data_IF_775691799628
#
_entry.id   IF_775691799628
#
_cell.length_a   1.000
_cell.length_b   1.000
_cell.length_c   1.000
_cell.angle_alpha   90.00
_cell.angle_beta   90.00
_cell.angle_gamma   90.00
#
_symmetry.space_group_name_H-M   'P 1'
#
loop_
_entity.id
_entity.type
_entity.pdbx_description
1 polymer ?
#
# COMPACT_ATOMS: atom_id res chain seq x y z
N UNK A 1 -3.56 3.05 -7.11
CA UNK A 1 -2.98 3.17 -8.10
C UNK A 1 -3.93 3.10 -9.61
N UNK A 2 -3.49 2.40 -9.91
CA UNK A 2 -3.97 2.18 -11.52
C UNK A 2 -5.62 2.19 -11.77
N UNK A 3 -6.55 1.67 -11.09
CA UNK A 3 -7.83 1.75 -11.26
C UNK A 3 -8.13 3.37 -11.00
N UNK A 4 -7.75 3.94 -10.06
CA UNK A 4 -8.30 5.38 -10.12
C UNK A 4 -7.88 6.08 -11.45
N UNK A 5 -6.09 5.75 -11.74
CA UNK A 5 -6.12 6.51 -13.06
C UNK A 5 -7.12 5.58 -14.62
N UNK A 6 -7.57 4.46 -14.80
CA UNK A 6 -8.48 4.07 -15.97
C UNK A 6 -9.97 4.61 -15.24
N UNK A 7 -10.33 5.16 -13.73
CA UNK A 7 -11.65 5.38 -13.96
C UNK A 7 -11.52 6.50 -14.77
N UNK A 8 -10.72 7.93 -14.24
CA UNK A 8 -10.08 8.99 -14.62
C UNK A 8 -10.11 9.38 -16.06
N UNK A 9 -9.46 8.11 -16.94
CA UNK A 9 -9.18 8.36 -18.14
C UNK A 9 -10.83 7.78 -19.08
N UNK A 10 -11.17 6.84 -18.24
CA UNK A 10 -12.73 6.45 -18.49
C UNK A 10 -13.41 7.68 -18.34
N UNK A 11 -13.67 8.28 -17.37
CA UNK A 11 -14.73 9.41 -17.13
C UNK A 11 -14.25 10.81 -17.82
N UNK A 12 -13.08 10.92 -18.29
CA UNK A 12 -12.93 12.35 -19.24
C UNK A 12 -13.59 11.44 -21.05
N UNK A 13 -12.96 10.41 -21.00
CA UNK A 13 -13.41 9.69 -22.78
C UNK A 13 -15.04 9.63 -23.02
N UNK A 14 -15.29 9.29 -21.70
CA UNK A 14 -17.15 9.44 -21.64
C UNK A 14 -17.71 10.52 -21.35
N UNK A 15 -17.00 12.00 -20.82
CA UNK A 15 -17.38 12.55 -20.30
C UNK A 15 -18.77 12.76 -19.23
N UNK A 16 -18.61 11.54 -18.15
CA UNK A 16 -19.40 11.25 -17.31
C UNK A 16 -18.87 11.19 -15.98
N UNK A 17 -19.51 11.27 -15.07
CA UNK A 17 -19.23 11.42 -13.42
C UNK A 17 -18.79 10.55 -12.99
N UNK A 18 -17.48 10.65 -12.47
CA UNK A 18 -17.35 8.90 -11.59
C UNK A 18 -17.81 8.86 -9.92
N UNK A 19 -18.50 9.91 -9.54
CA UNK A 19 -18.89 9.33 -8.41
C UNK A 19 -18.28 9.01 -6.95
N UNK A 20 -16.74 9.94 -7.12
CA UNK A 20 -15.72 10.00 -5.99
C UNK A 20 -14.93 8.82 -5.95
N UNK A 21 -15.05 7.48 -6.87
CA UNK A 21 -14.28 6.45 -6.64
C UNK A 21 -12.83 7.27 -7.07
N UNK A 22 -12.37 7.87 -7.49
CA UNK A 22 -11.34 8.18 -8.44
C UNK A 22 -10.55 8.99 -6.76
N UNK A 23 -10.60 9.88 -6.40
CA UNK A 23 -10.43 10.11 -4.95
C UNK A 23 -10.07 9.09 -3.85
N UNK A 24 -10.96 8.01 -3.55
CA UNK A 24 -10.99 7.32 -2.97
C UNK A 24 -9.61 6.21 -3.42
N UNK A 25 -9.75 6.07 -4.76
CA UNK A 25 -8.58 4.91 -5.33
C UNK A 25 -7.04 5.78 -4.80
N UNK A 26 -7.30 6.82 -5.03
CA UNK A 26 -5.65 7.62 -5.03
C UNK A 26 -5.29 7.91 -3.99
N UNK A 27 -6.43 8.25 -2.75
CA UNK A 27 -6.34 8.54 -1.38
C UNK A 27 -5.62 7.14 -0.68
N UNK A 28 -5.81 5.93 -1.21
CA UNK A 28 -5.64 4.69 -0.84
C UNK A 28 -4.25 4.33 -1.50
N UNK A 29 -4.05 4.63 -2.61
CA UNK A 29 -2.48 4.64 -2.75
C UNK A 29 -1.38 5.50 -2.13
N UNK A 30 -1.91 6.63 -1.67
CA UNK A 30 -1.10 7.33 -0.84
C UNK A 30 -1.00 7.61 0.28
N UNK A 31 -1.73 6.26 0.80
CA UNK A 31 -1.89 5.56 2.33
C UNK A 31 -0.58 4.55 2.36
N UNK A 32 -0.87 4.11 0.91
CA UNK A 32 -0.10 2.78 1.01
C UNK A 32 1.70 3.48 1.31
N UNK A 33 1.56 4.31 0.43
CA UNK A 33 2.66 5.25 -0.27
C UNK A 33 3.17 5.66 1.56
N UNK A 34 3.15 6.38 2.28
CA UNK A 34 2.55 6.06 3.46
C UNK A 34 3.46 5.68 4.45
N UNK A 35 2.52 4.54 4.30
CA UNK A 35 3.16 2.79 4.80
C UNK A 35 5.14 2.75 4.57
N UNK A 36 5.03 2.65 2.83
CA UNK A 36 6.44 2.90 2.46
C UNK A 36 7.48 3.64 3.14
N UNK A 37 7.04 4.86 3.47
CA UNK A 37 8.03 6.09 3.59
C UNK A 37 8.02 5.91 5.10
N UNK A 38 7.41 5.78 6.04
CA UNK A 38 7.56 5.23 7.27
C UNK A 38 8.26 4.06 7.25
N UNK A 39 8.33 2.82 6.86
CA UNK A 39 9.30 1.95 7.25
C UNK A 39 10.99 2.40 6.45
N UNK A 40 10.85 3.11 5.12
CA UNK A 40 11.90 3.18 4.55
C UNK A 40 12.92 4.38 5.82
N UNK A 41 11.93 4.82 6.69
CA UNK A 41 12.53 5.84 7.67
C UNK A 41 13.44 5.00 9.02
N UNK A 42 12.92 4.06 8.75
CA UNK A 42 13.21 3.22 10.03
C UNK A 42 14.19 1.93 9.18
N UNK A 43 14.65 1.26 7.88
CA UNK A 43 15.62 0.68 7.66
C UNK A 43 16.17 1.17 5.87
N UNK A 44 17.13 1.12 5.43
CA UNK A 44 17.23 1.27 4.27
C UNK A 44 17.67 -0.10 3.58
N UNK A 45 17.11 -0.12 2.26
CA UNK A 45 17.14 -1.39 1.69
C UNK A 45 18.22 -1.39 1.14
N UNK A 46 19.05 -2.81 0.73
CA UNK A 46 20.01 -3.09 -0.05
C UNK A 46 19.90 -2.52 -1.24
N UNK A 47 21.13 -2.72 -1.92
CA UNK A 47 20.76 -2.62 -3.68
C UNK A 47 19.82 -3.72 -4.11
N UNK A 48 20.26 -5.57 -3.61
CA UNK A 48 19.13 -6.39 -4.11
C UNK A 48 18.02 -6.37 -3.74
N UNK A 49 17.16 -5.39 -2.58
CA UNK A 49 15.64 -5.28 -2.69
C UNK A 49 15.36 -4.13 -3.25
N UNK A 50 16.10 -2.89 -3.30
CA UNK A 50 15.98 -2.39 -4.44
C UNK A 50 15.66 -2.31 -6.15
N UNK A 51 16.54 -3.10 -6.69
CA UNK A 51 16.37 -4.06 -7.41
C UNK A 51 14.99 -5.15 -7.63
N UNK A 52 14.55 -6.07 -6.57
CA UNK A 52 13.47 -6.58 -6.59
C UNK A 52 11.75 -5.55 -6.59
N UNK A 53 12.39 -4.95 -6.01
CA UNK A 53 11.05 -3.68 -6.06
C UNK A 53 10.99 -3.33 -7.28
N UNK A 54 11.62 -3.03 -8.25
CA UNK A 54 11.38 -2.33 -9.43
C UNK A 54 11.03 -3.51 -10.44
N UNK A 55 11.47 -4.80 -9.82
CA UNK A 55 11.50 -5.94 -10.77
C UNK A 55 9.46 -6.21 -10.63
N UNK A 56 9.55 -5.91 -9.06
CA UNK A 56 8.05 -6.37 -9.09
C UNK A 56 7.11 -5.00 -8.85
N UNK A 57 7.64 -3.65 -9.28
CA UNK A 57 6.73 -3.00 -9.64
C UNK A 57 6.10 -2.97 -11.13
N UNK A 58 7.09 -3.57 -11.81
CA UNK A 58 6.96 -4.05 -12.99
C UNK A 58 6.23 -5.20 -13.74
N UNK A 59 5.88 -5.79 -12.84
CA UNK A 59 4.95 -7.42 -12.68
C UNK A 59 3.87 -6.30 -12.40
N UNK A 60 3.80 -6.26 -11.52
CA UNK A 60 2.20 -5.97 -10.14
C UNK A 60 1.54 -4.79 -11.07
N UNK A 61 2.40 -3.81 -12.18
CA UNK A 61 2.26 -3.17 -12.31
C UNK A 61 1.03 -3.00 -13.65
N UNK A 62 1.62 -3.79 -14.62
CA UNK A 62 1.53 -4.44 -15.65
C UNK A 62 0.54 -5.58 -15.71
N UNK A 63 0.23 -6.23 -14.71
CA UNK A 63 -0.67 -7.04 -14.25
C UNK A 63 -2.03 -6.62 -13.38
N UNK A 64 -1.28 -6.10 -13.01
CA UNK A 64 -2.71 -5.27 -12.35
C UNK A 64 -3.70 -4.15 -13.46
N UNK A 65 -2.84 -3.90 -14.42
CA UNK A 65 -3.46 -3.01 -15.30
C UNK A 65 -3.92 -3.40 -16.34
N UNK A 66 -3.68 -4.67 -16.77
CA UNK A 66 -4.16 -5.62 -17.47
C UNK A 66 -5.59 -6.69 -17.22
N UNK A 67 -5.37 -6.56 -15.82
CA UNK A 67 -6.53 -7.63 -14.94
C UNK A 67 -7.64 -6.10 -14.72
N UNK A 68 -7.83 -5.09 -14.30
CA UNK A 68 -8.38 -3.78 -14.37
C UNK A 68 -9.14 -3.75 -15.75
N UNK A 69 -8.40 -3.66 -17.01
CA UNK A 69 -8.93 -4.10 -18.22
C UNK A 69 -10.37 -4.91 -18.68
N UNK A 70 -9.79 -5.94 -18.05
CA UNK A 70 -10.50 -7.40 -18.15
C UNK A 70 -11.77 -7.86 -16.89
N UNK A 71 -11.23 -7.19 -15.91
CA UNK A 71 -12.20 -7.35 -14.67
C UNK A 71 -11.91 -6.55 -14.22
N UNK A 72 -12.84 -5.39 -13.40
CA UNK A 72 -12.49 -4.44 -12.42
C UNK A 72 -12.64 -5.06 -10.65
N UNK A 73 -13.76 -6.03 -11.43
CA UNK A 73 -14.52 -6.91 -9.96
C UNK A 73 -13.90 -7.77 -9.42
N UNK A 74 -13.22 -8.32 -10.47
CA UNK A 74 -11.88 -9.66 -9.62
C UNK A 74 -10.58 -8.55 -9.24
N UNK A 75 -9.92 -7.89 -9.78
CA UNK A 75 -9.29 -6.80 -9.41
C UNK A 75 -9.13 -6.32 -8.05
N UNK A 76 -10.51 -5.58 -7.85
CA UNK A 76 -11.14 -5.10 -6.54
C UNK A 76 -11.18 -6.50 -4.90
N UNK A 77 -11.51 -7.33 -5.84
CA UNK A 77 -11.54 -8.56 -4.85
C UNK A 77 -10.34 -8.96 -4.44
N UNK A 78 -9.31 -8.83 -5.51
CA UNK A 78 -7.66 -9.52 -4.97
C UNK A 78 -7.24 -8.71 -4.32
N UNK A 79 -7.29 -7.48 -4.25
CA UNK A 79 -6.89 -6.40 -3.47
C UNK A 79 -7.46 -6.60 -1.85
N UNK A 80 -8.74 -6.75 -2.11
CA UNK A 80 -9.05 -7.32 -0.58
C UNK A 80 -8.59 -8.21 0.05
N UNK A 81 -8.56 -9.44 -0.53
CA UNK A 81 -7.74 -10.71 0.40
C UNK A 81 -6.56 -9.95 0.42
N UNK A 82 -5.52 -9.57 -0.57
CA UNK A 82 -4.66 -9.15 0.51
C UNK A 82 -4.16 -7.87 1.23
N UNK A 83 -5.18 -7.26 1.31
CA UNK A 83 -5.58 -6.30 2.99
C UNK A 83 -6.04 -7.50 3.92
N UNK A 84 -7.07 -8.24 3.63
CA UNK A 84 -6.96 -9.25 4.50
C UNK A 84 -5.91 -9.40 5.76
N UNK A 85 -4.66 -10.43 4.44
CA UNK A 85 -3.59 -11.09 5.00
C UNK A 85 -2.86 -9.36 5.74
N UNK A 86 -2.92 -8.50 5.14
CA UNK A 86 -2.27 -7.64 5.61
C UNK A 86 -2.34 -6.99 7.12
N UNK A 87 -3.87 -7.34 7.47
CA UNK A 87 -4.30 -7.29 8.70
C UNK A 87 -4.11 -8.46 9.78
N UNK A 88 -4.24 -9.38 9.27
CA UNK A 88 -3.46 -10.65 9.91
C UNK A 88 -2.10 -10.43 10.03
N UNK A 89 -1.56 -10.52 9.25
CA UNK A 89 0.22 -10.09 9.69
C UNK A 89 0.96 -8.89 10.60
N UNK A 90 -0.13 -7.32 10.86
CA UNK A 90 0.05 -6.50 11.45
C UNK A 90 -0.49 -6.82 12.86
N UNK A 91 -2.24 -7.60 13.04
CA UNK A 91 -2.11 -8.05 14.31
C UNK A 91 -1.11 -9.41 14.88
N UNK A 92 -0.76 -9.85 14.17
CA UNK A 92 0.37 -11.02 14.22
C UNK A 92 1.55 -9.95 15.31
N UNK A 93 2.12 -8.88 14.39
CA UNK A 93 3.45 -7.87 14.97
C UNK A 93 2.77 -7.50 16.25
N UNK A 94 1.76 -7.04 16.34
CA UNK A 94 1.40 -6.18 17.68
C UNK A 94 1.42 -7.34 19.01
N UNK A 95 1.15 -8.86 18.67
CA UNK A 95 0.81 -10.22 19.58
C UNK A 95 2.36 -10.00 19.91
N UNK A 96 2.92 -10.43 18.67
CA UNK A 96 4.91 -10.69 19.20
C UNK A 96 5.42 -9.29 19.91
N UNK A 97 5.16 -8.06 19.87
CA UNK A 97 5.36 -7.14 20.14
C UNK A 97 5.11 -7.38 21.76
N UNK A 98 3.73 -7.40 22.26
CA UNK A 98 3.24 -7.51 23.51
C UNK A 98 3.74 -8.75 24.77
N UNK A 99 4.46 -9.95 23.57
CA UNK A 99 4.46 -11.14 24.24
C UNK A 99 6.28 -11.11 24.04
N UNK A 100 6.80 -9.79 24.22
CA UNK A 100 7.88 -9.39 24.67
C UNK A 100 9.54 -10.07 23.09
N UNK A 101 8.46 -10.43 21.99
CA UNK A 101 9.49 -11.45 20.98
C UNK A 101 9.92 -10.45 20.19
N UNK A 102 9.70 -9.30 20.47
CA UNK A 102 10.32 -8.30 19.13
C UNK A 102 11.27 -7.32 19.82
N UNK A 103 12.23 -7.45 20.91
CA UNK A 103 13.21 -6.48 21.66
C UNK A 103 13.33 -4.77 21.02
N UNK A 104 13.15 -5.10 19.84
CA UNK A 104 13.70 -3.63 19.41
C UNK A 104 12.46 -2.80 19.12
N UNK A 105 11.31 -3.67 19.29
CA UNK A 105 10.31 -2.57 19.24
C UNK A 105 9.83 -2.05 20.01
N UNK A 106 10.05 -2.73 21.35
CA UNK A 106 9.75 -2.76 22.67
C UNK A 106 11.14 -1.80 23.76
N UNK A 107 12.01 -1.41 22.98
CA UNK A 107 13.18 -0.52 23.77
C UNK A 107 12.63 0.96 23.97
N UNK A 108 12.94 1.57 24.77
CA UNK A 108 12.65 2.66 25.38
C UNK A 108 13.21 3.66 24.56
N UNK A 109 14.53 3.64 24.05
CA UNK A 109 14.96 5.01 23.15
C UNK A 109 14.48 4.34 21.67
N UNK A 110 13.34 3.45 21.12
CA UNK A 110 12.93 3.33 19.67
C UNK A 110 11.91 4.66 19.52
N UNK A 111 12.41 5.70 18.69
CA UNK A 111 11.71 6.73 18.29
C UNK A 111 11.27 6.28 16.85
N UNK A 112 9.55 6.43 17.00
CA UNK A 112 8.70 6.19 15.82
C UNK A 112 9.01 7.50 15.08
N UNK A 113 8.67 7.46 13.66
CA UNK A 113 9.35 8.68 12.34
C UNK A 113 8.26 9.79 12.87
N UNK A 114 8.69 10.59 12.64
CA UNK A 114 7.61 11.86 12.24
C UNK A 114 7.21 12.26 11.41
N UNK A 115 6.86 11.63 10.22
CA UNK A 115 6.22 11.59 9.03
C UNK A 115 5.10 10.70 9.71
N UNK A 116 5.24 9.65 10.55
CA UNK A 116 4.15 8.74 10.74
C UNK A 116 3.24 9.48 11.61
N UNK A 117 3.99 10.03 12.75
CA UNK A 117 3.21 10.89 13.82
C UNK A 117 2.19 12.05 12.88
N UNK A 118 3.48 12.89 12.24
CA UNK A 118 2.14 13.94 11.76
C UNK A 118 1.34 13.09 10.23
N UNK A 119 1.08 12.16 9.90
CA UNK A 119 0.22 11.50 9.12
C UNK A 119 -0.56 11.22 9.71
N UNK A 120 -0.75 10.01 11.55
CA UNK A 120 -1.94 9.60 11.49
C UNK A 120 -1.96 9.75 12.44
N UNK A 121 -2.10 11.35 12.93
CA UNK A 121 -2.51 11.96 14.35
C UNK A 121 -4.02 12.21 13.77
#
# INVERSE_FOLDING_TARGET
MVAGMLRHLGSLRRMKRDNGWIETLLEESYNERMHLLTFMKMSEPGWFMKVMLIGAQGVFFNGMFLSYLVSPKITHRFVGYLEEEAVHTYSRCIREIEEGQLPKWSDPNFNIPDLAVQYWN
#
